data_IF_209257346468
#
_entry.id   IF_209257346468
#
_cell.length_a   1.000
_cell.length_b   1.000
_cell.length_c   1.000
_cell.angle_alpha   90.00
_cell.angle_beta   90.00
_cell.angle_gamma   90.00
#
_symmetry.space_group_name_H-M   'P 1'
#
loop_
_entity.id
_entity.type
_entity.pdbx_description
1 polymer ?
#
# COMPACT_ATOMS: atom_id res chain seq x y z
N UNK A 1 2.20 5.21 -24.33
CA UNK A 1 2.78 4.84 -23.41
C UNK A 1 3.32 3.62 -23.83
N UNK A 2 4.33 3.04 -23.49
CA UNK A 2 5.23 1.73 -23.69
C UNK A 2 4.94 0.61 -22.50
N UNK A 3 4.33 -0.58 -22.78
CA UNK A 3 4.25 -1.52 -21.89
C UNK A 3 4.94 -1.77 -21.13
N UNK A 4 4.93 -1.65 -19.57
CA UNK A 4 6.17 -2.25 -18.93
C UNK A 4 5.46 -3.75 -18.91
N UNK A 5 6.42 -4.49 -18.62
CA UNK A 5 6.16 -6.10 -17.67
C UNK A 5 6.23 -5.86 -16.36
N UNK A 6 5.40 -6.07 -15.50
CA UNK A 6 5.78 -5.97 -13.76
C UNK A 6 5.77 -7.73 -13.26
N UNK A 7 6.24 -8.12 -13.15
CA UNK A 7 6.68 -9.32 -12.13
C UNK A 7 6.41 -8.79 -10.44
N UNK A 8 5.61 -9.65 -10.27
CA UNK A 8 5.46 -9.50 -8.13
C UNK A 8 6.68 -9.25 -7.62
N UNK A 9 7.58 -9.82 -7.70
CA UNK A 9 8.87 -9.86 -6.81
C UNK A 9 9.43 -7.92 -7.47
N UNK A 10 8.74 -7.74 -8.30
CA UNK A 10 9.63 -6.21 -8.31
C UNK A 10 9.32 -5.22 -7.64
N UNK A 11 9.90 -4.39 -7.12
CA UNK A 11 9.62 -3.41 -6.07
C UNK A 11 8.90 -2.11 -6.32
N UNK A 12 7.61 -1.87 -6.35
CA UNK A 12 6.94 -0.61 -5.96
C UNK A 12 7.07 0.44 -5.76
N UNK A 13 7.73 0.57 -4.30
CA UNK A 13 8.07 1.56 -3.50
C UNK A 13 9.12 1.02 -2.42
N UNK A 14 9.70 2.18 -1.55
CA UNK A 14 10.35 2.26 -0.37
C UNK A 14 9.37 3.24 0.61
N UNK A 15 9.47 2.27 1.37
CA UNK A 15 8.98 2.76 2.97
C UNK A 15 9.88 3.06 3.74
N UNK A 16 10.02 4.48 3.88
CA UNK A 16 10.93 4.42 4.96
C UNK A 16 9.90 4.41 6.47
N UNK A 17 10.79 3.87 8.02
CA UNK A 17 10.11 3.79 9.04
C UNK A 17 10.74 4.69 9.81
N UNK A 18 10.82 5.17 11.17
CA UNK A 18 11.56 6.02 11.62
C UNK A 18 12.17 5.39 13.02
N UNK A 19 12.30 3.58 12.84
CA UNK A 19 13.10 2.54 13.83
C UNK A 19 13.54 3.27 15.13
N UNK A 20 12.86 2.99 16.21
CA UNK A 20 12.97 3.37 17.31
C UNK A 20 13.97 3.87 17.76
N UNK A 21 15.39 3.35 17.66
CA UNK A 21 17.13 3.90 17.90
C UNK A 21 17.89 3.90 16.48
N UNK A 22 17.49 3.89 15.51
CA UNK A 22 18.24 4.27 14.34
C UNK A 22 18.12 4.94 13.35
N UNK A 23 19.00 5.41 11.74
CA UNK A 23 18.31 6.14 10.77
C UNK A 23 17.54 5.69 10.19
N UNK A 24 16.64 6.39 9.35
CA UNK A 24 15.52 5.71 8.87
C UNK A 24 15.93 4.65 7.78
N UNK A 25 15.27 3.63 7.97
CA UNK A 25 15.47 2.57 7.42
C UNK A 25 14.04 2.50 6.13
N UNK A 26 14.43 2.35 4.71
CA UNK A 26 14.02 2.24 4.06
C UNK A 26 13.97 0.40 3.16
N UNK A 27 12.18 0.24 3.68
CA UNK A 27 11.68 -1.11 3.03
C UNK A 27 11.19 -0.99 1.63
N UNK A 28 11.99 -2.02 1.56
CA UNK A 28 11.39 -2.62 -0.01
C UNK A 28 10.27 -3.29 0.07
N UNK A 29 9.31 -2.21 -0.57
CA UNK A 29 7.69 -3.25 -0.69
C UNK A 29 8.03 -3.20 -1.98
N UNK A 30 7.56 -4.71 -2.47
CA UNK A 30 7.00 -5.09 -3.98
C UNK A 30 5.41 -5.36 -4.21
N UNK A 31 5.23 -5.38 -5.56
CA UNK A 31 4.17 -5.78 -5.70
C UNK A 31 3.20 -6.77 -5.35
N UNK A 32 4.00 -8.12 -4.91
CA UNK A 32 3.51 -9.08 -4.33
C UNK A 32 3.36 -8.71 -2.93
N UNK A 33 3.97 -8.12 -1.66
CA UNK A 33 3.47 -7.29 -0.37
C UNK A 33 2.32 -6.94 -0.33
N UNK A 34 2.65 -6.09 -1.48
CA UNK A 34 0.67 -5.19 -1.64
C UNK A 34 -0.38 -6.05 -2.20
N UNK A 35 0.06 -7.06 -2.87
CA UNK A 35 -1.11 -7.58 -3.21
C UNK A 35 -1.57 -8.81 -1.71
N UNK A 36 -0.73 -9.10 -1.47
CA UNK A 36 -1.17 -9.82 0.06
C UNK A 36 -1.69 -9.09 1.22
N UNK A 37 -0.88 -7.85 1.33
CA UNK A 37 -1.71 -7.12 2.19
C UNK A 37 -3.07 -6.82 1.80
N UNK A 38 -2.93 -6.55 0.76
CA UNK A 38 -4.57 -6.33 -0.14
C UNK A 38 -5.76 -7.65 0.41
N UNK A 39 -5.39 -8.89 0.33
CA UNK A 39 -6.38 -9.85 0.70
C UNK A 39 -6.15 -10.13 1.95
N UNK A 40 -5.83 -9.31 2.88
CA UNK A 40 -6.33 -9.37 4.53
C UNK A 40 -7.62 -8.49 4.71
N UNK A 41 -7.70 -7.63 3.56
CA UNK A 41 -8.76 -6.86 3.46
C UNK A 41 -9.82 -7.28 2.68
N UNK A 42 -10.08 -8.44 2.31
CA UNK A 42 -10.70 -8.47 1.45
C UNK A 42 -12.32 -8.21 1.44
N UNK A 43 -13.10 -8.28 2.93
CA UNK A 43 -14.25 -8.16 2.90
C UNK A 43 -14.77 -6.50 2.86
N UNK A 44 -13.49 -5.55 2.34
CA UNK A 44 -14.22 -4.44 1.88
C UNK A 44 -14.84 -4.17 0.44
N UNK A 45 -16.30 -3.78 0.73
CA UNK A 45 -17.48 -3.61 -0.74
C UNK A 45 -17.15 -2.53 -1.17
N UNK A 46 -17.24 -2.62 -2.07
CA UNK A 46 -17.57 -1.18 -3.09
C UNK A 46 -18.40 0.16 -2.14
N UNK A 47 -19.52 -0.25 -1.64
CA UNK A 47 -20.52 0.32 -0.94
C UNK A 47 -20.12 0.38 0.79
N UNK A 48 -18.61 0.65 0.86
CA UNK A 48 -17.83 0.78 1.85
C UNK A 48 -17.11 2.19 2.44
N UNK A 49 -17.65 3.03 2.60
CA UNK A 49 -16.84 4.32 2.81
C UNK A 49 -15.54 4.14 3.86
N UNK A 50 -14.42 4.34 3.68
CA UNK A 50 -13.19 4.77 4.31
C UNK A 50 -13.44 5.83 5.06
N UNK A 51 -12.46 6.32 5.42
CA UNK A 51 -12.01 7.53 6.45
C UNK A 51 -10.95 7.43 7.10
N UNK A 52 -9.82 8.32 6.88
CA UNK A 52 -8.69 8.24 7.42
C UNK A 52 -8.16 9.63 7.29
N UNK A 53 -7.45 10.34 8.66
CA UNK A 53 -6.55 10.97 9.25
C UNK A 53 -5.22 11.07 8.79
N UNK A 54 -4.65 9.76 8.49
CA UNK A 54 -2.95 9.56 8.41
C UNK A 54 -2.65 9.87 6.92
N UNK A 55 -1.58 10.67 7.51
CA UNK A 55 -0.35 10.77 5.99
C UNK A 55 -0.62 9.83 5.23
N UNK A 56 -0.15 10.55 3.90
CA UNK A 56 -0.13 9.38 2.54
C UNK A 56 1.39 8.44 2.68
N UNK A 57 2.04 9.39 3.62
CA UNK A 57 3.56 9.03 3.49
C UNK A 57 3.76 7.53 4.78
N UNK A 58 2.50 7.57 5.32
CA UNK A 58 2.19 6.37 6.57
C UNK A 58 1.57 5.17 5.69
N UNK A 59 2.42 4.09 6.50
CA UNK A 59 1.85 3.03 5.85
C UNK A 59 0.37 2.21 5.94
N UNK A 60 -0.36 2.71 6.77
CA UNK A 60 -1.83 2.82 6.97
C UNK A 60 -2.45 3.72 6.12
N UNK A 61 -1.97 4.70 5.98
CA UNK A 61 -2.58 6.00 5.21
C UNK A 61 -2.38 5.84 3.63
N UNK A 62 -0.93 4.79 3.02
CA UNK A 62 -0.74 4.84 1.62
C UNK A 62 -1.68 3.42 1.08
N UNK A 63 -1.40 2.35 2.08
CA UNK A 63 -1.84 0.91 1.82
C UNK A 63 -3.22 1.20 1.95
N UNK A 64 -3.26 1.22 3.17
CA UNK A 64 -4.87 1.44 3.59
C UNK A 64 -5.86 2.33 3.13
N UNK A 65 -5.58 3.36 2.71
CA UNK A 65 -6.98 4.41 2.54
C UNK A 65 -6.13 4.97 1.32
N UNK A 66 -5.45 4.59 0.20
CA UNK A 66 -5.14 4.87 -1.38
C UNK A 66 -5.61 4.00 -1.93
N UNK A 67 -4.41 2.97 -1.73
CA UNK A 67 -3.88 1.54 -2.39
C UNK A 67 -5.53 0.94 -2.69
N UNK A 68 -5.91 0.50 -1.38
CA UNK A 68 -7.31 -0.11 -0.85
C UNK A 68 -8.28 0.24 -1.86
N UNK A 69 -8.70 0.92 -1.42
CA UNK A 69 -9.65 1.75 -2.49
C UNK A 69 -9.56 1.61 -4.16
N UNK A 70 -8.31 2.02 -4.37
CA UNK A 70 -8.10 2.02 -5.86
C UNK A 70 -8.47 0.10 -5.99
N UNK A 71 -7.76 -1.04 -5.09
CA UNK A 71 -7.85 -2.24 -5.58
C UNK A 71 -9.37 -2.79 -5.35
N UNK A 72 -9.76 -2.08 -4.72
CA UNK A 72 -11.80 -2.74 -4.73
C UNK A 72 -12.74 -1.69 -5.35
N UNK A 73 -12.52 -0.62 -5.63
CA UNK A 73 -13.52 0.15 -6.22
C UNK A 73 -14.02 1.12 -5.21
N UNK A 74 -13.58 0.87 -3.78
CA UNK A 74 -14.78 1.51 -2.65
C UNK A 74 -14.29 2.98 -2.54
N UNK A 75 -14.99 4.21 -3.13
CA UNK A 75 -14.80 5.39 -2.40
C UNK A 75 -15.30 6.54 -1.53
#
# INVERSE_FOLDING_TARGET
>A
FTDVNVAVDDIAFFQYSSGSTSEPKAVMISHGNIHAQLKTWASIEETDTLISWLPSYHDMGLVGFILTPCAFGTF
#
